data_IF_799466377077
#
_entry.id   IF_799466377077
#
_cell.length_a   1.000
_cell.length_b   1.000
_cell.length_c   1.000
_cell.angle_alpha   90.00
_cell.angle_beta   90.00
_cell.angle_gamma   90.00
#
_symmetry.space_group_name_H-M   'P 1'
#
loop_
_entity.id
_entity.type
_entity.pdbx_description
1 polymer ?
#
# COMPACT_ATOMS: atom_id res chain seq x y z
N UNK A 1 -31.46 -4.70 -9.83
CA UNK A 1 -30.02 -5.38 -10.37
C UNK A 1 -29.58 -4.84 -11.77
N UNK A 2 -29.03 -2.94 -11.27
CA UNK A 2 -28.26 -2.01 -12.08
C UNK A 2 -27.92 -1.44 -11.49
N UNK A 3 -26.90 -1.35 -10.51
CA UNK A 3 -26.03 -0.55 -9.37
C UNK A 3 -24.99 -0.48 -10.05
N UNK A 4 -24.24 -1.54 -10.85
CA UNK A 4 -22.58 -1.82 -10.63
C UNK A 4 -21.95 -0.66 -11.85
N UNK A 5 -23.00 0.12 -12.76
CA UNK A 5 -22.15 1.29 -13.87
C UNK A 5 -22.95 2.86 -13.07
N UNK A 6 -23.29 2.57 -11.70
CA UNK A 6 -23.63 4.10 -11.47
C UNK A 6 -22.24 5.16 -11.38
N UNK A 7 -22.76 6.28 -11.52
CA UNK A 7 -21.59 7.25 -11.50
C UNK A 7 -21.08 7.12 -10.06
N UNK A 8 -21.98 6.86 -9.31
CA UNK A 8 -21.24 6.47 -7.34
C UNK A 8 -20.44 5.19 -7.41
N UNK A 9 -20.51 4.37 -8.29
CA UNK A 9 -19.16 3.18 -8.40
C UNK A 9 -18.72 3.26 -9.15
N UNK A 10 -18.26 4.14 -10.13
CA UNK A 10 -17.27 4.28 -11.03
C UNK A 10 -16.28 5.61 -10.05
N UNK A 11 -16.93 6.47 -9.20
CA UNK A 11 -16.39 7.04 -8.85
C UNK A 11 -15.45 6.78 -7.39
N UNK A 12 -16.36 5.83 -6.36
CA UNK A 12 -15.37 5.23 -5.82
C UNK A 12 -14.25 4.45 -6.01
N UNK A 13 -14.76 3.41 -7.06
CA UNK A 13 -13.32 2.52 -7.57
C UNK A 13 -12.35 3.18 -7.92
N UNK A 14 -12.81 4.55 -9.03
CA UNK A 14 -11.93 5.52 -9.50
C UNK A 14 -10.65 6.35 -8.31
N UNK A 15 -11.99 6.22 -6.58
CA UNK A 15 -10.74 7.11 -5.66
C UNK A 15 -10.25 5.60 -5.20
N UNK A 16 -10.40 4.33 -5.06
CA UNK A 16 -9.34 3.37 -4.49
C UNK A 16 -8.40 3.15 -5.64
N UNK A 17 -8.57 2.91 -6.72
CA UNK A 17 -7.07 3.12 -7.56
C UNK A 17 -6.17 4.24 -7.40
N UNK A 18 -6.96 5.38 -7.42
CA UNK A 18 -5.95 6.24 -7.07
C UNK A 18 -5.12 6.19 -5.29
N UNK A 19 -5.94 6.25 -4.60
CA UNK A 19 -5.48 6.04 -3.35
C UNK A 19 -4.49 4.64 -3.23
N UNK A 20 -4.53 3.84 -4.18
CA UNK A 20 -3.89 2.19 -3.97
C UNK A 20 -2.36 2.81 -5.23
N UNK A 21 -2.69 3.42 -6.13
CA UNK A 21 -1.03 3.90 -6.33
C UNK A 21 -0.82 4.97 -6.13
N UNK A 22 -0.96 6.11 -5.21
CA UNK A 22 -0.51 6.93 -4.37
C UNK A 22 0.01 6.20 -3.29
N UNK A 23 -0.05 5.22 -2.76
CA UNK A 23 0.22 4.64 -1.36
C UNK A 23 1.03 3.19 -1.76
N UNK A 24 1.55 2.73 -3.40
CA UNK A 24 1.39 1.77 -3.73
C UNK A 24 3.03 1.66 -3.94
N UNK A 25 3.49 2.76 -4.52
CA UNK A 25 5.01 2.95 -5.19
C UNK A 25 5.95 2.02 -3.91
N UNK A 26 5.77 1.95 -3.20
CA UNK A 26 6.55 1.21 -2.06
C UNK A 26 6.37 -0.85 -2.02
N UNK A 27 5.50 -0.57 -2.68
CA UNK A 27 5.49 -2.02 -2.87
C UNK A 27 5.99 -2.57 -4.18
N UNK A 28 5.29 -1.72 -5.49
CA UNK A 28 6.20 -1.78 -6.58
C UNK A 28 7.76 -1.75 -6.71
N UNK A 29 8.35 -0.85 -5.65
CA UNK A 29 9.81 -1.11 -5.91
C UNK A 29 10.35 -2.01 -4.77
N UNK A 30 9.68 -2.60 -4.06
CA UNK A 30 9.92 -4.13 -3.59
C UNK A 30 10.21 -5.04 -4.50
N UNK A 31 8.85 -5.12 -5.17
CA UNK A 31 9.26 -6.30 -6.27
C UNK A 31 10.07 -6.13 -7.60
N UNK A 32 10.14 -4.54 -7.47
CA UNK A 32 11.54 -4.69 -8.92
C UNK A 32 12.63 -4.70 -8.23
N UNK A 33 12.76 -4.75 -6.93
CA UNK A 33 14.06 -4.69 -6.73
C UNK A 33 14.55 -6.09 -6.24
N UNK A 34 13.33 -6.99 -5.89
CA UNK A 34 13.70 -8.54 -5.22
C UNK A 34 13.85 -9.14 -6.48
N UNK A 35 13.03 -8.36 -7.78
CA UNK A 35 13.30 -9.30 -9.61
C UNK A 35 14.44 -8.74 -9.70
N UNK A 36 15.45 -8.14 -9.70
CA UNK A 36 16.32 -7.66 -10.50
C UNK A 36 17.38 -8.06 -10.75
N UNK A 37 17.93 -9.42 -10.10
CA UNK A 37 18.95 -10.02 -10.13
C UNK A 37 18.05 -11.39 -11.84
N UNK A 38 17.21 -11.43 -11.54
CA UNK A 38 16.50 -12.44 -12.34
C UNK A 38 16.94 -12.06 -13.97
N UNK A 39 17.09 -13.26 -14.83
CA UNK A 39 17.35 -13.27 -16.10
C UNK A 39 16.32 -12.91 -16.89
N UNK A 40 16.10 -11.96 -17.66
CA UNK A 40 15.29 -11.35 -18.53
C UNK A 40 13.66 -12.30 -18.90
N UNK A 41 13.82 -13.48 -19.20
CA UNK A 41 12.71 -14.75 -19.13
C UNK A 41 11.75 -14.34 -17.76
N UNK A 42 12.57 -14.97 -16.93
CA UNK A 42 12.36 -15.05 -15.39
C UNK A 42 11.72 -14.33 -14.82
N UNK A 43 12.43 -12.30 -14.90
CA UNK A 43 11.94 -11.77 -14.41
C UNK A 43 9.99 -11.25 -14.70
N UNK A 44 10.02 -11.01 -16.04
CA UNK A 44 8.55 -11.13 -16.07
C UNK A 44 7.72 -11.50 -15.53
N UNK A 45 8.28 -12.88 -15.25
CA UNK A 45 7.25 -13.93 -14.38
C UNK A 45 7.38 -13.81 -12.99
N UNK A 46 8.65 -13.33 -12.77
CA UNK A 46 8.86 -12.80 -10.86
C UNK A 46 7.93 -11.25 -10.55
N UNK A 47 8.16 -10.60 -11.33
CA UNK A 47 7.22 -9.33 -11.54
C UNK A 47 5.67 -10.13 -11.29
N UNK A 48 5.18 -10.62 -12.55
CA UNK A 48 4.18 -11.25 -12.70
C UNK A 48 3.21 -11.56 -11.05
N UNK A 49 4.22 -12.56 -10.41
CA UNK A 49 3.78 -13.38 -9.24
C UNK A 49 4.34 -12.52 -8.23
N UNK A 50 4.94 -12.24 -8.48
CA UNK A 50 5.13 -10.81 -6.91
C UNK A 50 4.22 -9.93 -6.67
N UNK A 51 3.69 -9.08 -8.30
CA UNK A 51 2.45 -8.06 -8.27
C UNK A 51 1.16 -8.77 -7.86
N UNK A 52 0.74 -10.91 -8.39
CA UNK A 52 -0.50 -11.21 -7.81
C UNK A 52 -0.61 -11.66 -6.11
N UNK A 53 0.65 -11.99 -5.95
CA UNK A 53 0.73 -12.39 -4.65
C UNK A 53 0.48 -10.90 -3.76
N UNK A 54 1.12 -9.86 -3.92
CA UNK A 54 1.51 -8.72 -3.26
C UNK A 54 -0.32 -7.91 -3.11
N UNK A 55 -0.70 -7.56 -3.57
CA UNK A 55 -2.64 -7.80 -4.46
C UNK A 55 -2.79 -8.61 -4.05
N UNK A 56 -2.47 -9.58 -3.64
CA UNK A 56 -3.52 -11.33 -2.95
C UNK A 56 -3.50 -10.94 -1.20
N UNK A 57 -2.39 -10.51 -0.87
CA UNK A 57 -2.05 -10.23 0.41
C UNK A 57 -2.96 -9.29 1.02
N UNK A 58 -2.42 -7.54 -0.13
CA UNK A 58 -3.65 -6.15 0.07
C UNK A 58 -4.67 -6.84 0.61
N UNK A 59 -5.99 -7.59 -0.72
CA UNK A 59 -6.93 -7.66 -0.11
C UNK A 59 -7.08 -8.42 1.12
N UNK A 60 -6.50 -9.22 1.31
CA UNK A 60 -6.75 -10.13 3.16
C UNK A 60 -6.32 -9.25 3.66
N UNK A 61 -5.12 -8.37 4.03
CA UNK A 61 -5.17 -7.66 4.56
C UNK A 61 -5.81 -5.98 4.91
N UNK A 62 -6.70 -5.66 3.69
CA UNK A 62 -7.82 -4.96 3.50
C UNK A 62 -9.08 -5.50 4.31
N UNK A 63 -9.31 -6.53 3.64
CA UNK A 63 -10.42 -7.10 4.64
C UNK A 63 -10.62 -7.18 6.11
N UNK A 64 -8.91 -7.94 6.66
CA UNK A 64 -8.50 -7.68 7.82
C UNK A 64 -8.79 -6.13 8.78
N UNK A 65 -8.31 -5.17 8.07
CA UNK A 65 -8.25 -3.76 8.60
C UNK A 65 -9.66 -3.28 8.56
N UNK A 66 -10.72 -3.68 7.27
CA UNK A 66 -12.07 -3.01 7.34
C UNK A 66 -12.73 -4.03 8.74
N UNK A 67 -12.80 -5.16 8.73
CA UNK A 67 -13.30 -5.53 9.95
C UNK A 67 -12.63 -5.20 11.39
N UNK A 68 -11.57 -4.17 11.76
CA UNK A 68 -11.12 -3.83 12.80
C UNK A 68 -10.99 -1.87 12.95
N UNK A 69 -11.35 -1.38 11.43
CA UNK A 69 -12.44 -0.14 11.37
C UNK A 69 -13.72 -0.08 12.08
N UNK A 70 -14.80 -1.53 12.03
CA UNK A 70 -15.71 -1.54 13.00
C UNK A 70 -15.67 -0.82 14.11
N UNK A 71 -14.95 -0.80 14.42
CA UNK A 71 -14.13 -0.51 16.17
C UNK A 71 -14.36 0.73 16.26
N UNK A 72 -15.16 1.82 17.05
CA UNK A 72 -15.54 2.90 17.19
C UNK A 72 -14.35 3.44 18.09
N UNK A 73 -13.68 4.80 17.27
CA UNK A 73 -12.18 5.40 17.52
C UNK A 73 -11.13 4.70 16.94
N UNK A 74 -10.87 3.51 16.27
CA UNK A 74 -9.85 3.06 15.74
C UNK A 74 -9.79 4.00 14.50
N UNK A 75 -10.51 3.92 13.63
CA UNK A 75 -10.61 5.38 12.88
C UNK A 75 -9.81 6.84 12.98
N UNK A 76 -9.98 7.72 14.43
CA UNK A 76 -9.32 8.21 14.98
C UNK A 76 -7.83 8.44 14.99
N UNK A 77 -7.48 7.12 15.64
CA UNK A 77 -6.50 7.03 16.14
C UNK A 77 -5.22 6.45 15.04
N UNK A 78 -5.89 5.64 14.43
CA UNK A 78 -5.29 5.66 12.43
C UNK A 78 -4.96 6.80 12.36
N UNK A 79 -5.98 7.78 12.04
CA UNK A 79 -5.49 9.29 11.35
C UNK A 79 -4.37 9.65 11.85
N UNK A 80 -4.67 10.46 13.29
CA UNK A 80 -3.91 10.52 13.89
C UNK A 80 -2.26 9.88 13.93
N UNK A 81 -1.75 8.26 13.96
CA UNK A 81 -0.65 8.03 13.02
C UNK A 81 -0.02 8.03 12.27
N UNK A 82 -1.18 7.95 10.77
CA UNK A 82 -0.73 7.87 9.68
C UNK A 82 -0.65 9.81 8.96
N UNK A 83 -0.93 10.43 10.57
CA UNK A 83 -0.70 12.22 10.30
C UNK A 83 0.75 12.58 10.82
N UNK A 84 1.18 11.72 12.01
CA UNK A 84 2.78 11.46 12.50
C UNK A 84 3.74 10.81 11.63
N UNK A 85 3.42 9.97 11.13
CA UNK A 85 4.05 9.46 10.27
C UNK A 85 4.66 9.84 8.69
N UNK A 86 3.38 11.04 8.35
CA UNK A 86 3.70 11.76 7.28
C UNK A 86 4.72 12.87 7.65
N UNK A 87 4.56 13.27 8.85
CA UNK A 87 4.99 14.38 9.59
C UNK A 87 6.79 13.78 9.73
N UNK A 88 6.91 12.78 10.35
CA UNK A 88 8.20 11.95 10.53
C UNK A 88 9.52 11.71 9.44
N UNK A 89 8.19 11.00 7.80
CA UNK A 89 8.64 10.93 6.98
C UNK A 89 9.14 12.39 5.78
N UNK A 90 8.35 13.24 5.95
CA UNK A 90 8.79 14.35 5.23
C UNK A 90 9.82 15.33 5.97
N UNK A 91 9.88 15.14 7.50
CA UNK A 91 10.97 15.78 8.54
C UNK A 91 12.11 15.36 7.63
N UNK A 92 13.31 16.18 7.84
CA UNK A 92 14.92 15.52 7.72
C UNK A 92 15.34 14.24 8.73
N UNK A 93 15.60 13.42 8.38
CA UNK A 93 16.29 12.64 9.30
C UNK A 93 17.60 13.01 9.95
N UNK A 94 17.42 14.05 10.86
CA UNK A 94 18.52 14.49 11.58
C UNK A 94 18.75 13.20 12.00
N UNK A 95 20.18 12.79 11.55
CA UNK A 95 20.97 11.50 11.86
C UNK A 95 21.46 11.98 13.12
N UNK A 96 20.28 11.08 14.30
CA UNK A 96 20.55 10.82 15.98
C UNK A 96 21.73 9.70 15.60
N UNK A 97 23.08 10.03 15.82
CA UNK A 97 24.46 9.15 15.07
C UNK A 97 24.12 7.32 15.91
N UNK A 98 24.10 6.70 15.03
CA UNK A 98 24.93 5.43 15.61
C UNK A 98 26.21 5.26 15.67
N UNK A 99 26.89 6.46 15.99
CA UNK A 99 28.48 5.94 16.63
C UNK A 99 28.47 5.22 17.66
N UNK A 100 29.57 3.71 17.30
CA UNK A 100 29.85 2.33 18.00
C UNK A 100 28.95 1.55 18.73
N UNK A 101 29.04 0.16 18.20
CA UNK A 101 30.16 -0.61 18.43
C UNK A 101 30.71 -1.56 16.91
#
# INVERSE_FOLDING_TARGET
MEHYLTVEFLTALGQIVLIDILLGGDNAVVIALATRKLPPQQRRLGILWGTAGAIGLRVVLIFFALTLLKLPFLKIVGALLLFWIGIKLLAPQDEEGHGDV
#
